data_IF_056773840044
#
_entry.id   IF_056773840044
#
_cell.length_a   1.000
_cell.length_b   1.000
_cell.length_c   1.000
_cell.angle_alpha   90.00
_cell.angle_beta   90.00
_cell.angle_gamma   90.00
#
_symmetry.space_group_name_H-M   'P 1'
#
loop_
_entity.id
_entity.type
_entity.pdbx_description
1 polymer ?
#
# COMPACT_ATOMS: atom_id res chain seq x y z
N UNK A 1 7.74 -9.13 -6.89
CA UNK A 1 6.89 -8.06 -7.09
C UNK A 1 6.65 -6.57 -6.33
N UNK A 2 6.89 -7.49 -5.03
CA UNK A 2 6.55 -6.84 -3.49
C UNK A 2 7.34 -5.24 -3.85
N UNK A 3 8.69 -5.24 -3.65
CA UNK A 3 9.33 -4.42 -3.61
C UNK A 3 9.27 -3.14 -4.44
N UNK A 4 8.72 -4.05 -5.91
CA UNK A 4 8.81 -2.88 -6.80
C UNK A 4 7.47 -1.84 -6.69
N UNK A 5 6.07 -2.71 -6.68
CA UNK A 5 4.95 -2.28 -6.06
C UNK A 5 4.98 -1.15 -4.98
N UNK A 6 5.92 -1.37 -4.10
CA UNK A 6 5.92 -0.25 -2.77
C UNK A 6 6.85 0.94 -3.30
N UNK A 7 7.81 0.38 -4.30
CA UNK A 7 8.63 1.92 -4.35
C UNK A 7 7.60 2.62 -5.40
N UNK A 8 7.00 2.34 -6.12
CA UNK A 8 6.40 3.39 -6.88
C UNK A 8 5.23 3.62 -6.09
N UNK A 9 4.38 2.29 -5.30
CA UNK A 9 3.51 3.38 -4.15
C UNK A 9 3.83 4.70 -3.80
N UNK A 10 5.35 3.74 -2.76
CA UNK A 10 6.02 5.78 -2.09
C UNK A 10 6.35 6.74 -2.77
N UNK A 11 6.55 6.03 -3.98
CA UNK A 11 6.73 7.60 -4.67
C UNK A 11 5.74 8.46 -5.05
N UNK A 12 4.38 7.71 -5.73
CA UNK A 12 3.55 8.42 -5.62
C UNK A 12 2.83 9.00 -4.25
N UNK A 13 3.37 8.61 -3.14
CA UNK A 13 2.69 9.03 -1.72
C UNK A 13 3.01 10.14 -1.60
N UNK A 14 4.50 10.63 -1.97
CA UNK A 14 5.52 11.11 -1.86
C UNK A 14 5.05 13.03 -3.12
N UNK A 15 4.47 12.46 -3.95
CA UNK A 15 3.76 13.69 -5.00
C UNK A 15 2.42 13.59 -4.12
N UNK A 16 1.79 12.61 -4.08
CA UNK A 16 0.19 13.06 -3.32
C UNK A 16 0.56 14.14 -2.53
N UNK A 17 1.34 13.90 -1.36
CA UNK A 17 1.71 14.58 0.06
C UNK A 17 2.15 15.99 -0.25
N UNK A 18 2.87 15.88 -1.22
CA UNK A 18 3.50 17.71 -1.59
C UNK A 18 2.56 18.44 -2.35
N UNK A 19 1.44 17.73 -3.33
CA UNK A 19 0.30 18.36 -4.05
C UNK A 19 -0.58 18.50 -2.93
N UNK A 20 -0.98 17.37 -1.78
CA UNK A 20 -2.05 18.29 -1.20
C UNK A 20 -1.56 19.15 -0.04
N UNK A 21 -0.18 19.05 0.62
CA UNK A 21 0.47 20.47 1.03
C UNK A 21 0.08 21.58 0.25
N UNK A 22 0.53 21.84 -0.99
CA UNK A 22 0.29 22.92 -1.86
C UNK A 22 -1.47 23.56 -1.94
N UNK A 23 -2.19 22.43 -1.87
CA UNK A 23 -3.56 22.64 -1.56
C UNK A 23 -3.95 23.52 -0.56
N UNK A 24 -3.65 22.72 0.55
CA UNK A 24 -3.74 23.49 1.95
C UNK A 24 -2.78 24.91 2.18
N UNK A 25 -1.83 25.45 1.18
CA UNK A 25 -1.24 26.34 1.29
C UNK A 25 -1.71 27.67 0.15
N UNK A 26 -2.10 26.89 -0.60
CA UNK A 26 -3.25 27.61 -1.90
C UNK A 26 -4.35 26.80 -2.49
N UNK A 27 -5.44 27.85 -2.28
CA UNK A 27 -6.59 26.40 -2.68
C UNK A 27 -7.21 26.83 -4.07
N UNK A 28 -5.82 26.36 -4.99
CA UNK A 28 -6.74 27.02 -6.27
C UNK A 28 -6.71 25.85 -7.65
N UNK A 29 -6.65 24.54 -6.89
CA UNK A 29 -6.60 23.74 -7.42
C UNK A 29 -8.62 23.10 -8.01
N UNK A 30 -8.54 22.69 -9.12
CA UNK A 30 -9.94 22.34 -9.56
C UNK A 30 -10.25 20.82 -9.08
N UNK A 31 -11.31 20.91 -8.81
CA UNK A 31 -12.16 19.78 -8.53
C UNK A 31 -11.55 18.46 -9.39
N UNK A 32 -12.01 18.55 -10.39
CA UNK A 32 -11.19 17.62 -11.57
C UNK A 32 -9.35 16.94 -11.23
N UNK A 33 -8.84 17.44 -10.85
CA UNK A 33 -7.61 17.30 -10.32
C UNK A 33 -7.65 16.31 -8.88
N UNK A 34 -8.87 16.56 -8.17
CA UNK A 34 -8.92 16.15 -6.93
C UNK A 34 -9.35 14.89 -6.78
N UNK A 35 -10.41 14.34 -7.85
CA UNK A 35 -10.80 13.16 -8.55
C UNK A 35 -9.96 12.17 -9.12
N UNK A 36 -9.25 12.96 -9.57
CA UNK A 36 -8.17 11.82 -9.98
C UNK A 36 -7.31 11.54 -9.37
N UNK A 37 -6.88 12.08 -8.78
CA UNK A 37 -6.39 11.87 -7.00
C UNK A 37 -6.84 10.82 -6.46
N UNK A 38 -7.84 10.90 -6.13
CA UNK A 38 -8.97 10.00 -5.55
C UNK A 38 -8.23 8.84 -6.18
N UNK A 39 -8.68 8.57 -7.72
CA UNK A 39 -9.14 7.47 -8.60
C UNK A 39 -7.62 6.70 -8.11
N UNK A 40 -6.41 7.41 -8.70
CA UNK A 40 -4.99 6.79 -8.42
C UNK A 40 -5.22 6.10 -7.38
N UNK A 41 -5.40 6.88 -6.13
CA UNK A 41 -5.32 6.08 -4.25
C UNK A 41 -5.82 4.80 -4.36
N UNK A 42 -7.05 4.64 -4.94
CA UNK A 42 -8.03 3.49 -5.16
C UNK A 42 -6.88 1.99 -5.96
N UNK A 43 -6.10 2.53 -7.07
CA UNK A 43 -5.80 2.06 -7.89
C UNK A 43 -4.19 1.05 -7.20
N UNK A 44 -3.37 2.46 -6.50
CA UNK A 44 -2.60 1.87 -5.76
C UNK A 44 -2.49 1.19 -4.58
N UNK A 45 -3.99 1.44 -3.75
CA UNK A 45 -3.98 0.34 -2.49
C UNK A 45 -4.56 -0.69 -3.39
N UNK A 46 -4.97 -1.15 -4.38
CA UNK A 46 -5.14 -2.60 -5.05
C UNK A 46 -3.70 -3.15 -5.11
N UNK A 47 -2.77 -2.41 -6.06
CA UNK A 47 -1.49 -2.83 -6.22
C UNK A 47 -0.98 -3.55 -4.87
N UNK A 48 -0.59 -2.24 -3.77
CA UNK A 48 -0.07 -2.77 -2.32
C UNK A 48 -0.91 -4.18 -1.88
N UNK A 49 -2.18 -4.35 -1.67
CA UNK A 49 -2.61 -5.03 -1.55
C UNK A 49 -2.14 -6.51 -2.21
N UNK A 50 -2.03 -6.69 -3.14
CA UNK A 50 -2.27 -7.86 -4.44
C UNK A 50 -0.64 -7.98 -3.94
N UNK A 51 -0.05 -7.05 -4.01
CA UNK A 51 1.18 -7.18 -3.47
C UNK A 51 2.34 -8.09 -2.39
N UNK A 52 1.51 -7.56 -1.33
CA UNK A 52 1.59 -7.94 0.14
C UNK A 52 0.57 -9.34 0.16
N UNK A 53 -0.64 -9.49 -0.15
CA UNK A 53 -0.64 -10.89 -0.50
C UNK A 53 -0.13 -11.89 -1.07
N UNK A 54 0.60 -11.52 -2.12
CA UNK A 54 1.48 -12.61 -3.02
C UNK A 54 2.86 -12.87 -2.36
N UNK A 55 3.48 -11.94 -1.07
CA UNK A 55 4.54 -11.70 -0.49
C UNK A 55 3.81 -12.48 0.35
N UNK A 56 2.97 -12.48 1.28
CA UNK A 56 2.60 -13.08 2.62
C UNK A 56 2.24 -14.53 2.34
N UNK A 57 1.99 -14.83 0.79
CA UNK A 57 1.10 -16.55 0.79
C UNK A 57 2.77 -16.77 0.73
N UNK A 58 3.84 -16.74 0.28
CA UNK A 58 5.05 -16.92 -0.07
C UNK A 58 5.97 -17.03 0.79
N UNK A 59 5.68 -16.08 1.95
CA UNK A 59 6.28 -15.74 3.14
C UNK A 59 5.62 -17.26 4.30
N UNK A 60 4.33 -17.12 4.15
CA UNK A 60 4.01 -18.30 5.34
C UNK A 60 4.24 -19.62 5.03
N UNK A 61 4.27 -20.19 3.86
CA UNK A 61 4.78 -21.67 3.16
C UNK A 61 6.29 -21.48 3.65
N UNK A 62 6.98 -20.31 3.40
CA UNK A 62 7.98 -20.38 3.80
C UNK A 62 8.52 -20.41 5.40
N UNK A 63 7.61 -19.68 6.44
CA UNK A 63 7.95 -20.60 7.21
C UNK A 63 7.15 -21.88 7.82
N UNK A 64 5.97 -22.18 7.43
CA UNK A 64 5.58 -23.77 7.89
C UNK A 64 6.23 -24.99 6.91
N UNK A 65 6.21 -24.74 5.67
CA UNK A 65 6.61 -25.32 4.63
C UNK A 65 5.78 -26.35 4.18
N UNK A 66 6.11 -27.04 3.20
CA UNK A 66 4.90 -27.95 2.32
C UNK A 66 5.82 -28.79 1.66
N UNK A 67 5.12 -30.27 2.61
CA UNK A 67 5.77 -31.21 2.57
C UNK A 67 5.03 -32.18 1.14
N UNK A 68 4.27 -31.95 0.98
CA UNK A 68 3.33 -32.44 -0.58
C UNK A 68 4.18 -32.13 -1.72
N UNK A 69 5.07 -30.86 -1.27
CA UNK A 69 5.42 -30.02 -2.57
C UNK A 69 6.94 -30.12 -2.44
N UNK A 70 7.62 -30.64 -1.36
CA UNK A 70 8.82 -30.42 -1.07
C UNK A 70 9.31 -29.60 -0.25
N UNK A 71 8.74 -28.72 -0.41
CA UNK A 71 9.33 -27.17 0.39
C UNK A 71 9.64 -27.20 1.81
N UNK A 72 11.17 -26.90 2.21
CA UNK A 72 11.16 -27.08 3.80
C UNK A 72 11.23 -25.68 4.29
N UNK A 73 10.96 -25.77 5.63
CA UNK A 73 11.01 -24.08 6.53
C UNK A 73 12.40 -23.54 6.01
N UNK A 74 12.59 -22.28 5.14
CA UNK A 74 13.34 -21.54 5.24
C UNK A 74 13.59 -20.83 5.78
N UNK A 75 12.23 -20.21 6.97
CA UNK A 75 13.03 -19.47 8.48
C UNK A 75 13.20 -20.21 9.49
N UNK A 76 13.88 -21.52 9.25
CA UNK A 76 14.54 -22.14 10.49
C UNK A 76 15.63 -21.99 10.45
N UNK A 77 16.58 -21.99 8.85
CA UNK A 77 18.23 -21.70 8.81
C UNK A 77 18.12 -20.16 8.49
N UNK A 78 17.30 -19.13 7.96
CA UNK A 78 17.47 -17.84 7.74
C UNK A 78 16.58 -16.84 8.99
N UNK A 79 16.86 -17.46 9.77
CA UNK A 79 15.64 -16.70 10.68
C UNK A 79 15.65 -14.75 10.78
N UNK A 80 16.73 -14.31 11.21
CA UNK A 80 17.41 -12.73 10.87
C UNK A 80 16.39 -12.42 9.84
N UNK A 81 16.71 -13.02 8.62
CA UNK A 81 15.75 -12.75 7.15
C UNK A 81 14.81 -12.78 7.12
N UNK A 82 14.21 -13.91 7.42
CA UNK A 82 12.55 -13.95 7.87
C UNK A 82 12.40 -12.93 8.90
N UNK A 83 12.76 -12.68 9.79
CA UNK A 83 12.26 -11.41 11.04
C UNK A 83 12.09 -10.05 9.98
N UNK A 84 12.99 -9.87 9.33
CA UNK A 84 13.10 -8.57 8.92
C UNK A 84 11.91 -8.33 7.74
N UNK A 85 11.80 -9.68 6.96
CA UNK A 85 11.00 -9.75 5.94
C UNK A 85 9.23 -9.63 6.55
N UNK A 86 9.08 -10.17 7.34
CA UNK A 86 7.83 -10.78 8.29
C UNK A 86 8.05 -9.31 8.76
N UNK A 87 8.47 -8.59 9.11
CA UNK A 87 8.73 -7.24 9.98
C UNK A 87 8.08 -6.07 9.06
N UNK A 88 8.62 -6.41 7.59
CA UNK A 88 7.83 -5.21 6.25
C UNK A 88 7.24 -5.97 6.15
N UNK A 89 6.57 -6.90 5.64
CA UNK A 89 5.20 -7.54 4.98
C UNK A 89 4.11 -6.73 6.33
N UNK A 90 4.56 -6.65 7.66
CA UNK A 90 3.04 -6.65 9.05
C UNK A 90 3.38 -4.24 8.15
N UNK A 91 4.40 -4.41 8.19
CA UNK A 91 4.50 -2.75 7.79
C UNK A 91 3.68 -2.37 6.99
N UNK A 92 3.72 -3.17 5.55
CA UNK A 92 3.14 -3.38 4.32
C UNK A 92 1.53 -3.20 4.62
N UNK A 93 1.49 -4.52 4.94
CA UNK A 93 -0.12 -4.06 5.40
C UNK A 93 -0.71 -2.99 5.94
N UNK A 94 -0.39 -2.79 7.47
CA UNK A 94 -0.78 -1.85 8.00
C UNK A 94 -0.65 -0.43 6.69
N UNK A 95 0.31 -0.24 5.89
CA UNK A 95 0.64 1.02 5.26
C UNK A 95 -0.73 0.53 4.15
N UNK A 96 -1.07 -0.90 3.91
CA UNK A 96 -2.23 -0.65 2.91
C UNK A 96 -3.58 -0.54 3.41
N UNK A 97 -3.64 -0.32 4.97
CA UNK A 97 -5.14 -0.01 5.48
C UNK A 97 -4.87 1.58 5.75
N UNK A 98 -4.14 2.20 6.06
CA UNK A 98 -4.39 3.13 5.96
C UNK A 98 -4.25 4.41 4.73
N UNK A 99 -3.85 3.43 3.55
CA UNK A 99 -4.15 4.10 2.20
C UNK A 99 -5.46 4.04 1.74
N UNK A 100 -6.15 2.57 2.37
CA UNK A 100 -7.69 2.58 2.22
C UNK A 100 -8.15 3.91 3.06
N UNK A 101 -7.89 3.50 4.41
CA UNK A 101 -8.68 4.86 5.37
C UNK A 101 -8.65 6.28 4.64
N UNK A 102 -7.37 6.44 4.12
CA UNK A 102 -7.26 8.04 3.41
C UNK A 102 -8.14 8.00 2.10
N UNK A 103 -8.49 7.19 1.24
CA UNK A 103 -8.61 6.88 0.26
C UNK A 103 -10.09 7.27 0.27
N UNK A 104 -11.04 6.63 1.44
CA UNK A 104 -12.03 6.73 2.08
C UNK A 104 -12.69 8.75 2.65
N UNK A 105 -11.40 9.18 3.17
CA UNK A 105 -11.93 10.26 3.61
C UNK A 105 -12.08 11.05 2.73
N UNK A 106 -10.90 11.07 1.41
CA UNK A 106 -10.62 11.78 0.66
C UNK A 106 -11.87 11.57 -0.74
N UNK A 107 -12.22 10.62 -0.63
CA UNK A 107 -13.99 10.61 -1.61
C UNK A 107 -15.06 11.37 -0.70
N UNK A 108 -15.10 11.48 0.88
CA UNK A 108 -16.03 11.71 0.94
C UNK A 108 -15.76 12.79 1.63
N UNK A 109 -14.78 13.21 1.72
CA UNK A 109 -14.78 14.80 1.80
C UNK A 109 -14.65 16.03 0.46
N UNK A 110 -14.45 15.18 -0.52
CA UNK A 110 -14.85 15.36 -1.95
C UNK A 110 -16.38 15.22 -2.66
N UNK A 111 -16.96 14.20 -2.44
CA UNK A 111 -18.62 14.13 -2.35
C UNK A 111 -19.40 15.12 -1.72
N UNK A 112 -18.71 15.58 -0.01
CA UNK A 112 -19.45 16.73 0.87
C UNK A 112 -19.24 17.81 0.30
N UNK A 113 -18.24 18.28 -0.43
CA UNK A 113 -17.75 19.47 -1.27
C UNK A 113 -18.54 19.78 -2.53
N UNK A 114 -19.26 18.46 -3.33
CA UNK A 114 -19.72 18.49 -4.32
C UNK A 114 -21.37 18.83 -4.20
N UNK A 115 -21.61 18.41 -2.88
CA UNK A 115 -22.98 18.54 -2.26
C UNK A 115 -23.15 19.79 -1.86
N UNK A 116 -22.26 19.78 -1.56
CA UNK A 116 -22.80 22.24 -0.58
C UNK A 116 -22.07 23.11 -1.78
#
# INVERSE_FOLDING_TARGET
YFIAALSVTGFYSIITTLASLSIVLNPTYSKTFLLFFAFFDVVFVGIVASATGAAGAVGYIGLKGNTHVGWTKICNVYDKFCRYTAGSLALSLFAAILLVLLSMLSTFTLYKKIRD
#
